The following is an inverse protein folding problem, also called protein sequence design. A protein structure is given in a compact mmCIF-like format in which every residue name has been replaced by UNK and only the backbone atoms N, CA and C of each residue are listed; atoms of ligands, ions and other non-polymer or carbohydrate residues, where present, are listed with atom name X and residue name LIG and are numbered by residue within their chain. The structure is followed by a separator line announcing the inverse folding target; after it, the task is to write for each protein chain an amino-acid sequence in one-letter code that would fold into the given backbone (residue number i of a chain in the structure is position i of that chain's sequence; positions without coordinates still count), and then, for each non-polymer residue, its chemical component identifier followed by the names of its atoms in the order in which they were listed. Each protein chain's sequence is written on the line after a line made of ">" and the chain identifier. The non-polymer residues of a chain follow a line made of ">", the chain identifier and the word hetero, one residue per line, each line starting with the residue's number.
data_IF_676508943473
#
_entry.id   IF_676508943473
#
_cell.length_a   1.000
_cell.length_b   1.000
_cell.length_c   1.000
_cell.angle_alpha   90.00
_cell.angle_beta   90.00
_cell.angle_gamma   90.00
#
_symmetry.space_group_name_H-M   'P 1'
#
loop_
_entity.id
_entity.type
_entity.pdbx_description
1 polymer ?
#
# COMPACT_ATOMS: atom_id res chain seq x y z
N UNK A 1 -16.24 50.76 -27.29
CA UNK A 1 -17.66 50.22 -27.25
C UNK A 1 -17.92 48.71 -26.83
N UNK A 2 -17.02 48.23 -26.54
CA UNK A 2 -16.44 46.84 -25.25
C UNK A 2 -16.92 47.40 -24.30
N UNK A 3 -16.26 48.53 -23.88
CA UNK A 3 -16.06 48.67 -22.70
C UNK A 3 -18.03 49.18 -21.66
N UNK A 4 -18.87 49.64 -22.44
CA UNK A 4 -19.54 49.99 -22.07
C UNK A 4 -21.09 48.80 -21.81
N UNK A 5 -20.71 47.63 -22.65
CA UNK A 5 -21.47 46.48 -22.46
C UNK A 5 -21.09 45.51 -21.84
N UNK A 6 -19.62 45.85 -21.42
CA UNK A 6 -18.67 45.26 -20.29
C UNK A 6 -18.87 45.63 -19.02
N UNK A 7 -19.58 47.13 -18.95
CA UNK A 7 -20.05 47.68 -17.57
C UNK A 7 -21.42 47.07 -17.07
N UNK A 8 -22.59 47.15 -18.26
CA UNK A 8 -23.73 46.85 -18.29
C UNK A 8 -23.56 44.94 -17.56
N UNK A 9 -23.16 44.30 -18.31
CA UNK A 9 -22.78 43.08 -17.52
C UNK A 9 -22.12 42.40 -16.81
N UNK A 10 -21.39 43.24 -15.94
CA UNK A 10 -20.81 43.05 -14.76
C UNK A 10 -19.38 42.84 -14.90
N UNK A 11 -18.85 42.88 -16.36
CA UNK A 11 -17.59 42.67 -16.49
C UNK A 11 -16.29 43.66 -16.51
N UNK A 12 -15.92 44.28 -15.48
CA UNK A 12 -15.17 45.26 -15.11
C UNK A 12 -13.54 44.80 -15.40
N UNK A 13 -12.94 45.50 -15.76
CA UNK A 13 -10.94 45.06 -16.25
C UNK A 13 -10.41 44.91 -14.38
N UNK A 14 -11.02 45.58 -13.40
CA UNK A 14 -10.49 45.33 -11.78
C UNK A 14 -10.92 43.94 -11.68
N UNK A 15 -11.99 42.91 -11.91
CA UNK A 15 -12.95 42.10 -11.78
C UNK A 15 -12.28 41.19 -12.11
N UNK A 16 -11.75 40.68 -13.56
CA UNK A 16 -10.97 39.99 -14.20
C UNK A 16 -9.70 39.99 -13.65
N UNK A 17 -8.90 41.23 -12.55
CA UNK A 17 -7.75 41.23 -12.35
C UNK A 17 -8.11 40.45 -11.11
N UNK A 18 -9.29 40.52 -10.27
CA UNK A 18 -9.19 40.06 -8.74
C UNK A 18 -9.80 38.53 -8.79
N UNK A 19 -10.34 37.65 -9.94
CA UNK A 19 -10.87 36.81 -10.35
C UNK A 19 -9.34 35.68 -10.94
N UNK A 20 -8.37 36.67 -11.37
CA UNK A 20 -7.22 35.98 -11.58
C UNK A 20 -6.52 35.02 -10.77
N UNK A 21 -6.28 36.77 -9.58
CA UNK A 21 -5.66 36.36 -8.19
C UNK A 21 -6.50 35.26 -7.55
N UNK A 22 -7.63 35.11 -7.40
CA UNK A 22 -8.65 34.59 -6.49
C UNK A 22 -8.09 33.00 -7.19
N UNK A 23 -7.53 32.83 -8.58
CA UNK A 23 -7.60 31.81 -9.37
C UNK A 23 -6.39 31.03 -8.90
N UNK A 24 -5.35 32.05 -9.09
CA UNK A 24 -3.56 31.68 -8.39
C UNK A 24 -3.81 31.26 -7.07
N UNK A 25 -4.17 32.09 -6.16
CA UNK A 25 -4.72 31.50 -4.72
C UNK A 25 -5.10 30.68 -4.17
N UNK A 26 -6.42 30.23 -5.23
CA UNK A 26 -6.71 28.61 -5.04
C UNK A 26 -5.54 27.89 -5.56
N UNK A 27 -5.10 28.11 -6.56
CA UNK A 27 -3.83 27.23 -7.47
C UNK A 27 -3.46 26.82 -6.21
N UNK A 28 -2.38 27.97 -5.87
CA UNK A 28 -1.44 27.46 -4.69
C UNK A 28 -2.02 27.07 -3.65
N UNK A 29 -2.83 27.15 -3.36
CA UNK A 29 -3.82 26.06 -1.88
C UNK A 29 -3.60 25.23 -2.22
N UNK A 30 -4.16 24.47 -2.87
CA UNK A 30 -4.35 23.21 -3.75
C UNK A 30 -3.01 22.47 -4.11
N UNK A 31 -1.88 23.28 -4.91
CA UNK A 31 -0.55 22.68 -4.81
C UNK A 31 -0.12 22.30 -3.77
N UNK A 32 -0.23 23.19 -2.38
CA UNK A 32 0.11 23.25 -1.28
C UNK A 32 -0.48 21.95 -0.53
N UNK A 33 -1.71 22.01 -0.57
CA UNK A 33 -2.30 20.69 -0.02
C UNK A 33 -1.79 19.61 -0.56
N UNK A 34 -2.03 19.27 -1.82
CA UNK A 34 -1.36 18.64 -2.15
C UNK A 34 0.00 17.60 -2.04
N UNK A 35 0.78 18.76 -1.95
CA UNK A 35 2.41 18.60 -1.39
C UNK A 35 2.43 17.99 -0.11
N UNK A 36 1.80 18.56 0.80
CA UNK A 36 1.74 18.01 1.93
C UNK A 36 1.07 16.28 2.24
N UNK A 37 -0.10 16.52 1.12
CA UNK A 37 -0.26 15.14 1.30
C UNK A 37 0.28 13.87 0.69
N UNK A 38 1.52 14.26 -0.56
CA UNK A 38 2.25 13.53 -1.02
C UNK A 38 3.40 13.72 0.11
N UNK A 39 3.71 14.17 0.89
CA UNK A 39 4.92 14.25 1.82
C UNK A 39 4.55 13.33 2.71
N UNK A 40 3.51 13.27 3.29
CA UNK A 40 2.70 12.38 4.24
C UNK A 40 2.45 11.30 3.94
N UNK A 41 2.35 11.03 2.67
CA UNK A 41 1.59 9.51 2.36
C UNK A 41 3.27 8.83 1.82
N UNK A 42 4.28 9.77 1.63
CA UNK A 42 5.70 8.92 1.53
C UNK A 42 6.73 8.52 2.51
N UNK A 43 5.69 9.52 3.83
CA UNK A 43 6.76 9.33 5.10
C UNK A 43 6.15 8.41 5.79
N UNK A 44 5.07 7.77 5.59
CA UNK A 44 4.56 6.43 5.95
C UNK A 44 4.64 5.30 5.80
N UNK A 45 6.04 5.36 4.34
CA UNK A 45 6.45 4.36 3.62
C UNK A 45 7.79 3.41 4.60
N UNK A 46 7.74 3.31 5.40
CA UNK A 46 8.90 2.40 6.16
C UNK A 46 8.47 0.96 6.16
N UNK A 47 7.40 0.68 5.28
CA UNK A 47 7.30 -0.75 4.79
C UNK A 47 7.89 -0.79 3.14
N UNK A 48 8.26 -0.09 2.78
CA UNK A 48 9.26 0.80 1.15
C UNK A 48 10.40 -0.26 1.18
N UNK A 49 10.81 -0.26 2.57
CA UNK A 49 12.30 -1.43 2.39
C UNK A 49 12.05 -2.97 3.01
N UNK A 50 10.75 -3.42 2.84
CA UNK A 50 10.66 -4.78 2.74
C UNK A 50 9.83 -4.72 1.75
N UNK A 51 10.09 -5.99 1.07
CA UNK A 51 9.33 -6.55 -0.19
C UNK A 51 9.11 -8.19 0.18
N UNK A 52 7.56 -8.87 0.03
CA UNK A 52 6.78 -9.92 0.15
C UNK A 52 6.40 -10.30 -0.92
N UNK A 53 7.03 -11.31 -1.38
CA UNK A 53 6.00 -11.95 -2.56
C UNK A 53 6.05 -13.72 -2.89
N UNK A 54 5.15 -13.73 -3.07
CA UNK A 54 4.36 -15.20 -3.06
C UNK A 54 4.37 -16.17 -4.36
N UNK A 55 5.16 -16.98 -4.30
CA UNK A 55 6.31 -17.77 -4.95
C UNK A 55 5.41 -19.02 -5.46
N UNK A 56 5.21 -19.91 -4.60
CA UNK A 56 4.04 -20.94 -4.59
C UNK A 56 3.22 -21.68 -3.21
N UNK A 57 2.58 -22.23 -3.65
CA UNK A 57 1.83 -23.30 -2.09
C UNK A 57 1.36 -24.37 -3.06
N UNK A 58 1.40 -25.34 -2.09
CA UNK A 58 0.99 -26.60 -2.20
C UNK A 58 0.02 -27.30 -1.30
N UNK A 59 -0.89 -28.15 -1.46
CA UNK A 59 -1.89 -28.56 -0.36
C UNK A 59 -1.50 -29.86 -0.35
N UNK A 60 -1.19 -30.08 1.11
CA UNK A 60 -0.57 -31.55 1.40
C UNK A 60 -2.04 -32.20 1.94
N UNK A 61 -2.85 -31.64 2.58
CA UNK A 61 -4.11 -32.52 2.74
C UNK A 61 -4.98 -31.72 3.09
N UNK A 62 -6.34 -32.59 3.73
CA UNK A 62 -7.18 -31.31 4.30
C UNK A 62 -7.02 -30.35 5.20
N UNK A 63 -5.88 -30.91 6.07
CA UNK A 63 -5.50 -29.75 7.54
C UNK A 63 -4.19 -29.36 7.23
N UNK A 64 -3.80 -29.42 5.85
CA UNK A 64 -2.07 -28.69 6.49
C UNK A 64 -1.79 -27.96 4.73
N UNK A 65 -1.33 -26.79 4.52
CA UNK A 65 -1.13 -26.52 3.68
C UNK A 65 0.68 -25.55 3.65
N UNK A 66 1.74 -26.20 2.27
CA UNK A 66 2.68 -25.38 2.51
C UNK A 66 2.91 -24.32 1.85
N UNK A 67 3.41 -23.21 1.69
CA UNK A 67 3.18 -21.62 1.45
C UNK A 67 4.53 -21.29 1.19
N UNK A 68 5.07 -21.25 0.03
CA UNK A 68 6.46 -20.40 0.03
C UNK A 68 6.65 -19.33 -0.24
N UNK A 69 7.64 -18.32 0.07
CA UNK A 69 7.35 -17.10 -0.21
C UNK A 69 9.13 -16.20 -0.35
N UNK A 70 9.17 -15.13 -0.59
CA UNK A 70 10.46 -14.65 -0.85
C UNK A 70 10.11 -13.47 -0.25
N UNK A 71 11.37 -12.81 0.49
CA UNK A 71 11.30 -11.58 1.65
C UNK A 71 12.52 -11.05 0.86
N UNK A 72 12.32 -9.99 -0.12
CA UNK A 72 13.39 -8.67 -0.12
C UNK A 72 13.29 -7.95 1.23
N UNK A 73 14.79 -7.31 1.99
CA UNK A 73 14.74 -6.32 2.71
C UNK A 73 15.74 -5.74 3.00
N UNK A 74 15.82 -4.22 2.87
CA UNK A 74 17.11 -4.23 2.79
C UNK A 74 17.69 -3.50 4.06
N UNK A 75 17.11 -3.99 5.43
CA UNK A 75 17.25 -3.38 6.49
C UNK A 75 17.41 -4.55 7.16
N UNK A 76 18.59 -4.81 8.21
CA UNK A 76 18.90 -5.33 8.96
C UNK A 76 18.11 -5.48 10.36
N UNK A 77 16.98 -6.64 10.14
CA UNK A 77 16.02 -6.04 11.40
C UNK A 77 14.97 -7.38 11.33
N UNK A 78 14.48 -7.94 12.37
CA UNK A 78 13.63 -8.92 12.17
C UNK A 78 12.60 -8.93 11.38
N UNK A 79 11.94 -9.56 10.96
CA UNK A 79 10.53 -9.58 10.04
C UNK A 79 9.89 -10.48 10.34
N UNK A 80 8.35 -10.32 10.60
CA UNK A 80 7.55 -10.80 11.36
C UNK A 80 5.87 -11.13 10.25
N UNK A 81 6.11 -12.17 9.50
CA UNK A 81 5.17 -12.41 8.31
C UNK A 81 4.11 -12.80 8.89
N UNK A 82 2.72 -12.25 8.38
CA UNK A 82 1.37 -12.95 8.94
C UNK A 82 1.17 -13.59 7.59
N UNK A 83 1.09 -15.37 7.55
CA UNK A 83 0.33 -15.93 6.75
C UNK A 83 -0.90 -16.36 6.29
N UNK A 84 -1.32 -16.91 5.48
CA UNK A 84 -3.28 -17.24 5.71
C UNK A 84 -3.21 -18.17 4.70
N UNK A 85 -4.51 -19.52 4.88
CA UNK A 85 -4.45 -19.97 3.96
C UNK A 85 -6.86 -19.76 3.89
N UNK A 86 -6.81 -20.14 2.50
CA UNK A 86 -7.94 -19.52 2.39
C UNK A 86 -9.07 -20.83 1.61
N UNK A 87 -9.75 -21.13 1.83
CA UNK A 87 -10.73 -22.16 0.81
C UNK A 87 -11.58 -21.92 -0.39
N UNK A 88 -12.52 -22.17 -1.01
CA UNK A 88 -13.21 -21.85 -2.24
C UNK A 88 -13.86 -20.66 -2.50
N UNK A 89 -14.47 -20.04 -0.91
CA UNK A 89 -15.21 -19.13 -0.45
C UNK A 89 -14.23 -17.97 0.01
N UNK A 90 -13.20 -17.95 -0.18
CA UNK A 90 -11.63 -17.07 -0.17
C UNK A 90 -12.47 -16.44 1.93
N UNK A 91 -12.85 -17.69 2.59
CA UNK A 91 -13.02 -17.49 3.87
C UNK A 91 -11.01 -18.00 4.40
N UNK A 92 -10.77 -17.73 5.60
CA UNK A 92 -9.75 -17.86 6.56
C UNK A 92 -9.72 -19.24 7.32
N UNK A 93 -8.91 -20.32 6.51
CA UNK A 93 -9.05 -21.74 7.34
C UNK A 93 -8.13 -22.21 7.97
N UNK A 94 -6.67 -21.06 7.75
CA UNK A 94 -5.74 -21.19 8.59
C UNK A 94 -4.61 -19.87 8.63
N UNK A 95 -4.45 -19.78 9.59
CA UNK A 95 -3.81 -18.52 10.21
C UNK A 95 -2.20 -18.63 10.97
N UNK A 96 -1.43 -18.49 10.45
CA UNK A 96 0.54 -18.26 11.29
C UNK A 96 0.88 -16.72 11.28
N UNK A 97 1.70 -16.41 12.35
CA UNK A 97 2.55 -15.36 12.38
C UNK A 97 3.69 -15.89 12.87
N UNK A 98 4.94 -16.03 11.94
CA UNK A 98 6.25 -16.09 11.55
C UNK A 98 6.95 -14.96 11.89
N UNK A 99 8.03 -14.95 12.66
CA UNK A 99 9.06 -13.81 12.79
C UNK A 99 10.41 -14.52 12.36
N UNK A 100 10.91 -13.81 11.49
CA UNK A 100 12.06 -14.34 11.08
C UNK A 100 13.47 -13.38 11.53
N UNK A 101 14.40 -14.00 12.11
CA UNK A 101 15.77 -13.13 12.85
C UNK A 101 16.29 -12.29 11.68
N UNK A 102 17.22 -11.29 12.19
CA UNK A 102 17.69 -10.24 11.51
C UNK A 102 18.93 -11.18 10.42
N UNK A 103 19.19 -10.90 9.04
CA UNK A 103 20.16 -11.43 8.17
C UNK A 103 20.80 -10.37 7.63
N UNK A 104 22.15 -10.93 7.26
CA UNK A 104 22.57 -10.06 5.94
C UNK A 104 22.30 -10.16 5.00
N UNK A 105 21.59 -11.28 4.43
CA UNK A 105 21.28 -11.36 2.78
C UNK A 105 19.78 -10.84 3.08
N UNK A 106 19.71 -9.96 1.39
CA UNK A 106 18.60 -9.23 0.91
C UNK A 106 17.13 -9.93 0.68
N UNK A 107 17.62 -11.09 0.31
CA UNK A 107 16.65 -12.10 -0.24
C UNK A 107 17.00 -12.72 0.19
N UNK A 108 15.47 -13.63 1.01
CA UNK A 108 15.39 -15.06 1.25
C UNK A 108 14.38 -15.59 0.88
N UNK A 109 14.21 -16.52 1.25
CA UNK A 109 12.99 -17.86 0.53
C UNK A 109 12.87 -18.49 1.61
N UNK A 110 11.50 -18.64 1.99
CA UNK A 110 10.67 -19.60 3.12
C UNK A 110 9.63 -20.49 2.81
N UNK A 111 9.55 -21.35 3.30
CA UNK A 111 8.24 -22.19 3.66
C UNK A 111 8.24 -22.56 4.36
N UNK A 112 6.75 -22.35 4.68
CA UNK A 112 6.27 -22.83 5.49
C UNK A 112 5.06 -23.65 6.02
N UNK A 113 4.92 -24.67 6.86
CA UNK A 113 3.20 -25.63 6.68
C UNK A 113 2.32 -24.69 7.68
N UNK A 114 0.81 -24.75 7.11
CA UNK A 114 0.22 -23.91 8.21
C UNK A 114 -1.13 -25.37 8.80
N UNK A 115 -1.22 -25.20 9.39
CA UNK A 115 -2.37 -26.59 9.88
C UNK A 115 -3.87 -24.99 9.51
N UNK A 116 -4.29 -26.17 8.80
CA UNK A 116 -5.86 -25.72 8.32
C UNK A 116 -7.24 -26.02 9.47
N UNK A 117 -8.51 -25.66 9.21
CA UNK A 117 -9.57 -26.06 9.91
C UNK A 117 -10.32 -26.73 8.59
N UNK A 118 -10.18 -26.76 7.41
CA UNK A 118 -11.07 -27.48 6.21
C UNK A 118 -9.90 -27.41 4.99
N UNK A 119 -10.48 -27.98 3.94
CA UNK A 119 -9.25 -28.10 2.82
C UNK A 119 -9.07 -26.11 2.20
N UNK A 120 -8.17 -26.32 2.26
CA UNK A 120 -7.54 -25.14 1.83
C UNK A 120 -7.53 -24.80 -0.06
N UNK A 121 -8.01 -24.06 -0.55
CA UNK A 121 -7.64 -23.72 -1.80
C UNK A 121 -6.73 -22.80 -2.40
N UNK A 122 -6.30 -21.87 -1.45
CA UNK A 122 -4.76 -21.19 -1.91
C UNK A 122 -4.27 -20.90 -0.34
N UNK A 123 -2.76 -20.29 -0.59
CA UNK A 123 -1.92 -19.90 0.65
C UNK A 123 -1.40 -18.99 0.16
N UNK A 124 -1.44 -17.79 0.99
CA UNK A 124 -0.76 -16.76 0.57
C UNK A 124 -0.30 -15.63 2.03
N UNK A 125 0.32 -14.77 1.55
CA UNK A 125 1.38 -13.89 2.57
C UNK A 125 -0.35 -12.63 2.97
N UNK A 126 -0.58 -12.64 4.27
CA UNK A 126 -1.43 -11.41 4.39
C UNK A 126 -0.72 -10.21 4.81
N UNK A 127 0.59 -10.13 4.99
CA UNK A 127 1.42 -8.95 5.62
C UNK A 127 2.87 -9.33 6.35
N UNK A 128 3.54 -8.44 5.77
CA UNK A 128 4.83 -8.65 6.45
C UNK A 128 5.04 -7.14 6.94
N UNK A 129 6.18 -7.59 8.18
CA UNK A 129 6.32 -5.67 8.85
C UNK A 129 7.67 -6.22 9.65
N UNK A 130 8.50 -4.89 9.70
CA UNK A 130 9.68 -5.32 10.67
C UNK A 130 9.18 -4.96 11.79
N UNK A 131 9.92 -5.88 12.46
CA UNK A 131 9.41 -5.77 14.18
C UNK A 131 10.75 -5.30 14.70
#
# INVERSE_FOLDING_TARGET
>A
MTASLDQRYGRSPNRKRRERWWLVGAALIFVAIFTAWVFWAGWDNDQANLESTDTAFTIVDAHHIDISFTLNTTEKKPVTCAIQALDESFAIVGWRIITYPATSVRVTTHTETIRTTQLSNTGLISSCWLS
#
